data_IF_489433372774
#
_entry.id   IF_489433372774
#
_cell.length_a   1.000
_cell.length_b   1.000
_cell.length_c   1.000
_cell.angle_alpha   90.00
_cell.angle_beta   90.00
_cell.angle_gamma   90.00
#
_symmetry.space_group_name_H-M   'P 1'
#
loop_
_entity.id
_entity.type
_entity.pdbx_description
1 polymer ?
#
# COMPACT_ATOMS: atom_id res chain seq x y z
N UNK A 1 13.90 -12.67 37.30
CA UNK A 1 14.39 -11.21 36.48
C UNK A 1 15.09 -11.37 35.03
N UNK A 2 15.63 -12.33 34.93
CA UNK A 2 16.64 -12.28 34.02
C UNK A 2 15.54 -12.41 32.46
N UNK A 3 14.16 -13.30 32.64
CA UNK A 3 13.86 -13.77 31.82
C UNK A 3 13.06 -12.61 31.01
N UNK A 4 12.36 -11.74 31.33
CA UNK A 4 11.72 -10.85 31.09
C UNK A 4 12.36 -9.56 30.55
N UNK A 5 13.86 -9.35 30.63
CA UNK A 5 14.60 -8.32 30.38
C UNK A 5 15.10 -9.03 28.58
N UNK A 6 15.16 -10.16 28.50
CA UNK A 6 15.04 -11.10 27.36
C UNK A 6 14.48 -11.19 26.23
N UNK A 7 13.07 -10.75 26.57
CA UNK A 7 11.98 -11.01 26.18
C UNK A 7 11.60 -9.37 25.59
N UNK A 8 12.08 -8.30 26.23
CA UNK A 8 11.95 -6.80 26.11
C UNK A 8 12.71 -6.50 25.01
N UNK A 9 14.49 -7.00 24.95
CA UNK A 9 15.61 -7.20 24.22
C UNK A 9 15.09 -7.67 22.64
N UNK A 10 13.93 -8.41 22.65
CA UNK A 10 13.88 -9.30 21.62
C UNK A 10 12.77 -8.44 20.63
N UNK A 11 11.64 -7.83 21.63
CA UNK A 11 10.46 -7.24 21.12
C UNK A 11 11.05 -5.87 20.38
N UNK A 12 12.07 -5.44 21.13
CA UNK A 12 12.52 -3.88 20.30
C UNK A 12 13.47 -4.22 18.89
N UNK A 13 14.09 -5.38 18.98
CA UNK A 13 13.98 -6.09 17.72
C UNK A 13 13.59 -6.02 16.61
N UNK A 14 12.84 -6.62 16.79
CA UNK A 14 11.43 -6.87 15.92
C UNK A 14 10.99 -5.32 15.48
N UNK A 15 10.54 -4.51 16.54
CA UNK A 15 10.52 -3.30 16.15
C UNK A 15 10.77 -2.35 15.16
N UNK A 16 12.57 -2.56 15.28
CA UNK A 16 13.40 -1.73 14.66
C UNK A 16 13.16 -2.55 13.30
N UNK A 17 12.99 -3.54 12.98
CA UNK A 17 13.01 -4.40 11.86
C UNK A 17 11.26 -3.54 10.75
N UNK A 18 10.35 -3.83 12.07
CA UNK A 18 9.48 -3.49 11.75
C UNK A 18 9.56 -1.75 11.02
N UNK A 19 10.30 -0.92 11.43
CA UNK A 19 10.30 0.62 11.21
C UNK A 19 11.42 0.75 10.36
N UNK A 20 12.07 0.05 9.41
CA UNK A 20 12.83 -0.41 8.26
C UNK A 20 11.92 -0.53 7.55
N UNK A 21 11.33 -1.99 7.66
CA UNK A 21 9.75 -2.12 6.59
C UNK A 21 8.75 -1.08 6.30
N UNK A 22 8.73 -0.54 7.23
CA UNK A 22 7.59 0.81 6.71
C UNK A 22 7.85 2.42 6.67
N UNK A 23 9.05 2.54 6.37
CA UNK A 23 10.36 3.40 5.02
C UNK A 23 10.16 2.77 4.11
N UNK A 24 10.22 1.65 3.83
CA UNK A 24 10.20 1.16 2.69
C UNK A 24 8.65 1.43 2.28
N UNK A 25 7.79 0.80 2.90
CA UNK A 25 6.13 0.27 2.88
C UNK A 25 5.75 2.49 2.31
N UNK A 26 6.47 3.09 3.12
CA UNK A 26 6.08 4.65 2.76
C UNK A 26 7.05 5.06 1.34
N UNK A 27 8.24 5.03 0.80
CA UNK A 27 8.52 5.28 0.02
C UNK A 27 7.69 4.55 -0.99
N UNK A 28 7.43 3.13 -1.38
CA UNK A 28 7.05 2.60 -2.44
C UNK A 28 5.51 2.98 -2.70
N UNK A 29 4.71 3.86 -1.53
CA UNK A 29 3.61 4.33 -1.49
C UNK A 29 3.49 5.58 -2.19
N UNK A 30 4.64 6.00 -1.92
CA UNK A 30 4.97 7.51 -2.72
C UNK A 30 5.08 7.56 -4.35
N UNK A 31 5.83 6.07 -4.17
CA UNK A 31 6.65 5.94 -5.84
C UNK A 31 4.85 5.52 -6.65
N UNK A 32 4.02 5.12 -5.58
CA UNK A 32 2.69 4.45 -6.87
C UNK A 32 2.04 5.63 -6.74
N UNK A 33 1.97 7.12 -5.67
CA UNK A 33 1.46 7.94 -6.16
C UNK A 33 1.88 9.11 -7.20
N UNK A 34 2.98 9.12 -7.33
CA UNK A 34 3.50 9.52 -8.58
C UNK A 34 2.89 8.63 -10.26
N UNK A 35 3.14 7.87 -9.98
CA UNK A 35 2.33 6.92 -11.23
C UNK A 35 0.98 7.43 -11.13
N UNK A 36 0.14 7.18 -10.38
CA UNK A 36 -1.40 7.87 -10.19
C UNK A 36 -1.38 9.59 -11.03
N UNK A 37 -0.48 9.71 -10.19
CA UNK A 37 -0.54 11.27 -10.71
C UNK A 37 -0.43 11.42 -12.30
N UNK A 38 0.38 10.80 -12.58
CA UNK A 38 0.57 10.77 -14.03
C UNK A 38 -0.50 10.46 -14.73
N UNK A 39 -1.11 9.03 -14.46
CA UNK A 39 -2.04 8.51 -15.12
C UNK A 39 -3.49 9.24 -15.34
N UNK A 40 -3.55 10.04 -13.95
CA UNK A 40 -4.24 11.32 -13.69
C UNK A 40 -4.47 12.51 -15.29
N UNK A 41 -3.03 13.29 -14.97
CA UNK A 41 -3.02 13.68 -15.63
C UNK A 41 -3.51 13.90 -17.61
N UNK A 42 -3.02 11.76 -17.31
CA UNK A 42 -2.76 11.74 -19.51
C UNK A 42 -4.48 11.40 -19.11
N UNK A 43 -5.45 10.94 -18.65
CA UNK A 43 -6.62 10.77 -18.65
C UNK A 43 -7.77 11.62 -19.41
N UNK A 44 -7.85 12.87 -19.12
CA UNK A 44 -8.45 14.13 -20.32
C UNK A 44 -8.19 13.77 -21.57
N UNK A 45 -6.58 13.35 -22.04
CA UNK A 45 -6.47 13.57 -23.52
C UNK A 45 -6.92 12.51 -23.96
N UNK A 46 -7.02 10.75 -22.81
CA UNK A 46 -7.33 9.48 -23.57
C UNK A 46 -9.12 9.75 -23.16
N UNK A 47 -10.07 11.05 -22.85
CA UNK A 47 -11.15 11.18 -22.78
C UNK A 47 -11.64 9.88 -21.37
N UNK A 48 -10.87 9.46 -20.92
CA UNK A 48 -11.38 8.58 -19.62
C UNK A 48 -11.87 9.25 -18.38
N UNK A 49 -12.48 8.55 -17.92
CA UNK A 49 -13.11 9.18 -16.31
C UNK A 49 -11.86 9.03 -15.64
N UNK A 50 -12.26 10.01 -14.44
CA UNK A 50 -11.53 10.01 -13.06
C UNK A 50 -11.67 8.61 -12.58
N UNK A 51 -12.30 8.25 -12.48
CA UNK A 51 -13.46 6.56 -12.08
C UNK A 51 -13.60 5.73 -12.61
N UNK A 52 -12.32 4.21 -12.76
CA UNK A 52 -12.70 3.27 -13.61
C UNK A 52 -12.87 2.27 -12.76
N UNK A 53 -13.89 1.53 -12.10
CA UNK A 53 -14.23 0.52 -11.23
C UNK A 53 -13.57 -0.98 -12.13
N UNK A 54 -13.76 -1.40 -13.15
CA UNK A 54 -12.82 -2.42 -13.62
C UNK A 54 -11.33 -2.07 -13.67
N UNK A 55 -10.80 -0.99 -13.85
CA UNK A 55 -9.58 -1.05 -13.59
C UNK A 55 -9.30 -1.29 -11.57
N UNK A 56 -10.01 -0.82 -11.01
CA UNK A 56 -9.84 -1.36 -9.25
C UNK A 56 -9.80 -2.79 -8.95
N UNK A 57 -10.99 -3.37 -9.78
CA UNK A 57 -11.04 -5.06 -9.43
C UNK A 57 -9.97 -5.72 -10.11
N UNK A 58 -9.11 -5.09 -11.68
CA UNK A 58 -8.10 -5.71 -11.58
C UNK A 58 -7.05 -5.64 -10.61
N UNK A 59 -6.82 -4.41 -9.98
CA UNK A 59 -5.73 -4.14 -9.09
C UNK A 59 -6.08 -5.40 -7.94
N UNK A 60 -7.07 -5.59 -7.61
CA UNK A 60 -7.43 -6.04 -6.16
C UNK A 60 -6.99 -8.00 -6.83
N UNK A 61 -7.63 -7.74 -8.17
CA UNK A 61 -7.51 -9.77 -8.65
C UNK A 61 -5.69 -9.69 -8.27
N UNK A 62 -4.98 -9.03 -8.99
CA UNK A 62 -3.29 -8.55 -8.86
C UNK A 62 -2.93 -8.93 -7.49
N UNK A 63 -3.45 -8.19 -6.36
CA UNK A 63 -2.63 -8.36 -4.91
C UNK A 63 -3.03 -9.24 -4.47
N UNK A 64 -4.16 -10.12 -4.45
CA UNK A 64 -4.90 -11.23 -4.43
C UNK A 64 -3.60 -12.68 -4.93
N UNK A 65 -3.47 -12.22 -6.30
CA UNK A 65 -2.02 -12.94 -7.12
C UNK A 65 -0.75 -13.21 -6.05
N UNK A 66 -0.50 -11.72 -5.99
CA UNK A 66 0.55 -11.37 -4.69
C UNK A 66 0.69 -12.16 -3.75
N UNK A 67 -0.46 -12.53 -2.98
CA UNK A 67 -0.41 -12.51 -1.67
C UNK A 67 -0.06 -14.16 -1.36
N UNK A 68 1.42 -14.44 -0.52
CA UNK A 68 1.86 -15.20 -0.12
C UNK A 68 1.56 -15.58 1.44
N UNK A 69 0.75 -14.52 2.16
CA UNK A 69 0.59 -14.79 3.29
C UNK A 69 0.98 -13.87 3.88
N UNK A 70 1.12 -13.52 5.33
CA UNK A 70 0.47 -14.78 6.64
C UNK A 70 -0.75 -13.70 6.47
N UNK A 71 -0.73 -12.40 5.92
CA UNK A 71 -2.64 -11.88 5.68
C UNK A 71 -3.25 -12.63 4.60
N UNK A 72 -5.09 -12.56 5.02
CA UNK A 72 -5.65 -13.17 3.85
C UNK A 72 -5.60 -12.03 2.89
N UNK A 73 -6.54 -12.94 1.93
CA UNK A 73 -6.82 -11.71 1.03
C UNK A 73 -7.43 -10.22 1.01
N UNK A 74 -8.26 -10.49 1.51
CA UNK A 74 -9.56 -9.72 2.10
C UNK A 74 -8.55 -8.59 3.50
N UNK A 75 -7.75 -8.97 3.91
CA UNK A 75 -7.08 -7.85 4.36
C UNK A 75 -6.53 -7.15 3.56
N UNK A 76 -5.46 -7.45 2.65
CA UNK A 76 -5.02 -6.83 1.61
C UNK A 76 -5.90 -6.22 0.56
N UNK A 77 -6.75 -6.64 0.11
CA UNK A 77 -7.85 -5.46 -0.16
C UNK A 77 -8.44 -4.56 0.51
N UNK A 78 -8.59 -4.80 1.80
CA UNK A 78 -9.09 -3.45 2.80
C UNK A 78 -7.98 -2.08 2.55
N UNK A 79 -7.01 -2.99 2.80
CA UNK A 79 -5.76 -2.02 2.58
C UNK A 79 -5.89 -1.38 0.99
N UNK A 80 -5.86 -1.76 0.01
CA UNK A 80 -5.44 -1.41 -1.49
C UNK A 80 -6.68 -0.82 -1.14
N UNK A 81 -7.88 -0.71 -0.73
CA UNK A 81 -9.24 0.22 -1.02
C UNK A 81 -8.71 1.31 -0.48
N UNK A 82 -8.20 1.66 0.83
CA UNK A 82 -7.67 2.79 1.41
C UNK A 82 -6.85 3.32 0.50
N UNK A 83 -5.84 3.00 -0.19
CA UNK A 83 -4.39 3.28 -0.88
C UNK A 83 -4.99 4.12 -2.11
N UNK A 84 -6.09 2.98 -2.73
CA UNK A 84 -6.53 3.58 -4.00
C UNK A 84 -7.71 4.93 -3.57
N UNK A 85 -8.45 4.76 -2.85
CA UNK A 85 -8.91 6.35 -2.00
C UNK A 85 -7.97 7.21 -2.17
N UNK A 86 -7.07 7.64 -1.42
CA UNK A 86 -5.99 8.45 -0.98
C UNK A 86 -5.59 9.11 -2.34
N UNK A 87 -4.68 7.66 -3.33
CA UNK A 87 -4.47 8.33 -4.23
C UNK A 87 -5.52 8.84 -5.40
N UNK A 88 -6.66 8.77 -5.21
CA UNK A 88 -7.50 9.20 -5.90
C UNK A 88 -8.02 11.09 -5.54
N UNK A 89 -7.81 10.99 -4.36
CA UNK A 89 -7.69 12.55 -3.05
C UNK A 89 -6.70 13.19 -3.45
N UNK A 90 -5.47 13.28 -3.77
CA UNK A 90 -4.08 13.13 -4.03
C UNK A 90 -4.40 14.36 -4.73
N UNK A 91 -3.69 15.65 -4.38
CA UNK A 91 -3.21 16.51 -5.36
C UNK A 91 -2.36 16.27 -5.87
N UNK A 92 -2.37 17.11 -7.11
CA UNK A 92 -1.43 17.17 -7.78
C UNK A 92 -0.31 18.57 -7.69
N UNK A 93 0.28 18.24 -6.92
CA UNK A 93 1.32 19.58 -6.71
C UNK A 93 2.33 20.53 -7.96
#
# INVERSE_FOLDING_TARGET
MSDQNSSFEQIQEHRAKIDEIDRQIVALLNKRAGHSLVIRGLKPGARMGLYDPKREEEIFEKVDSFNEGPLYNDNLREIYSTILKVMKETPSA
#
